data_IF_354372488467
#
_entry.id   IF_354372488467
#
_cell.length_a   1.000
_cell.length_b   1.000
_cell.length_c   1.000
_cell.angle_alpha   90.00
_cell.angle_beta   90.00
_cell.angle_gamma   90.00
#
_symmetry.space_group_name_H-M   'P 1'
#
loop_
_entity.id
_entity.type
_entity.pdbx_description
1 polymer ?
#
# COMPACT_ATOMS: atom_id res chain seq x y z
N UNK A 1 52.00 -5.12 -75.94
CA UNK A 1 51.81 -6.05 -76.70
C UNK A 1 51.80 -7.35 -75.57
N UNK A 2 50.68 -7.99 -75.39
CA UNK A 2 50.41 -9.30 -74.71
C UNK A 2 51.18 -9.62 -73.66
N UNK A 3 50.35 -9.73 -72.07
CA UNK A 3 49.55 -10.72 -71.95
C UNK A 3 49.47 -12.37 -71.92
N UNK A 4 49.31 -12.71 -70.76
CA UNK A 4 48.79 -14.37 -70.57
C UNK A 4 50.08 -14.62 -69.61
N UNK A 5 48.99 -15.47 -68.27
CA UNK A 5 49.53 -16.65 -67.67
C UNK A 5 49.65 -15.99 -66.17
N UNK A 6 48.38 -15.94 -65.54
CA UNK A 6 47.91 -16.16 -64.16
C UNK A 6 47.20 -17.35 -63.91
N UNK A 7 47.34 -18.00 -62.67
CA UNK A 7 46.98 -19.37 -62.42
C UNK A 7 47.77 -20.22 -62.23
N UNK A 8 48.01 -20.93 -61.18
CA UNK A 8 49.32 -22.16 -60.82
C UNK A 8 50.70 -21.35 -59.88
N UNK A 9 49.98 -20.74 -58.74
CA UNK A 9 51.03 -20.61 -58.00
C UNK A 9 51.14 -20.40 -56.64
N UNK A 10 50.05 -21.17 -56.20
CA UNK A 10 49.42 -21.17 -54.92
C UNK A 10 49.18 -22.41 -54.16
N UNK A 11 49.13 -23.72 -54.55
CA UNK A 11 49.15 -24.90 -54.16
C UNK A 11 50.08 -25.76 -53.96
N UNK A 12 51.19 -25.44 -53.43
CA UNK A 12 52.16 -25.80 -52.79
C UNK A 12 52.66 -25.66 -51.47
N UNK A 13 52.27 -25.06 -50.72
CA UNK A 13 52.47 -24.76 -49.30
C UNK A 13 51.37 -25.55 -47.88
N UNK A 14 50.68 -27.04 -48.42
CA UNK A 14 50.05 -27.55 -47.54
C UNK A 14 50.44 -29.13 -47.75
N UNK A 15 51.71 -29.04 -47.40
CA UNK A 15 52.79 -30.75 -47.34
C UNK A 15 53.55 -30.41 -46.25
N UNK A 16 53.54 -30.38 -44.73
CA UNK A 16 54.66 -30.99 -43.80
C UNK A 16 54.51 -30.24 -42.63
N UNK A 17 53.61 -31.04 -41.45
CA UNK A 17 53.23 -31.22 -40.09
C UNK A 17 51.99 -32.10 -40.03
N UNK A 18 52.52 -33.33 -40.18
CA UNK A 18 52.31 -34.43 -39.47
C UNK A 18 52.89 -34.98 -38.40
N UNK A 19 52.55 -35.44 -37.73
CA UNK A 19 52.70 -36.17 -36.18
C UNK A 19 53.56 -35.19 -35.22
N UNK A 20 52.92 -34.58 -34.46
CA UNK A 20 52.94 -34.97 -32.62
C UNK A 20 51.36 -34.87 -32.05
N UNK A 21 50.80 -36.38 -32.11
CA UNK A 21 49.82 -36.51 -30.98
C UNK A 21 50.51 -36.83 -29.64
N UNK A 22 50.36 -35.83 -28.96
CA UNK A 22 50.23 -36.17 -27.59
C UNK A 22 48.92 -36.42 -27.08
N UNK A 23 48.60 -37.43 -26.47
CA UNK A 23 47.40 -37.60 -25.53
C UNK A 23 47.11 -36.43 -24.25
N UNK A 24 46.56 -35.39 -24.58
CA UNK A 24 46.68 -34.63 -23.86
C UNK A 24 45.22 -34.97 -23.33
N UNK A 25 44.98 -35.75 -21.74
CA UNK A 25 43.70 -36.34 -21.31
C UNK A 25 42.86 -35.00 -21.21
N UNK A 26 41.81 -34.64 -22.32
CA UNK A 26 40.90 -33.68 -21.51
C UNK A 26 40.48 -34.07 -19.85
N UNK A 27 40.84 -33.48 -19.15
CA UNK A 27 40.64 -33.36 -17.55
C UNK A 27 39.01 -32.78 -17.67
N UNK A 28 38.37 -33.50 -17.16
CA UNK A 28 36.70 -32.48 -17.72
C UNK A 28 37.20 -30.49 -17.13
N UNK A 29 37.08 -29.75 -17.81
CA UNK A 29 36.48 -28.39 -17.65
C UNK A 29 35.44 -28.17 -16.41
N UNK A 30 36.27 -27.73 -15.32
CA UNK A 30 35.04 -27.90 -14.81
C UNK A 30 34.27 -27.20 -15.09
N UNK A 31 32.98 -27.20 -14.66
CA UNK A 31 31.61 -26.88 -15.24
C UNK A 31 31.91 -25.39 -14.30
N UNK A 32 31.59 -24.18 -15.27
CA UNK A 32 31.32 -23.78 -14.23
C UNK A 32 29.66 -23.38 -14.64
N UNK A 33 29.38 -23.77 -13.26
CA UNK A 33 28.01 -24.07 -13.15
C UNK A 33 27.47 -22.63 -13.12
N UNK A 34 26.44 -22.31 -13.71
CA UNK A 34 26.25 -20.96 -13.75
C UNK A 34 25.58 -20.33 -12.04
N UNK A 35 26.20 -19.19 -11.91
CA UNK A 35 25.62 -19.21 -11.30
C UNK A 35 24.13 -19.22 -10.63
N UNK A 36 23.94 -20.39 -9.63
CA UNK A 36 22.68 -20.49 -9.46
C UNK A 36 21.31 -19.27 -9.37
N UNK A 37 20.68 -18.95 -10.16
CA UNK A 37 19.54 -17.79 -9.81
C UNK A 37 19.13 -18.00 -8.94
N UNK A 38 19.37 -17.68 -7.76
CA UNK A 38 18.67 -17.60 -6.23
C UNK A 38 17.33 -16.87 -6.93
N UNK A 39 16.05 -17.31 -7.03
CA UNK A 39 14.72 -17.06 -7.09
C UNK A 39 14.48 -15.72 -6.06
N UNK A 40 14.31 -14.82 -6.66
CA UNK A 40 14.15 -13.19 -5.67
C UNK A 40 12.95 -13.54 -4.22
N UNK A 41 11.60 -14.44 -4.45
CA UNK A 41 10.98 -14.49 -3.11
C UNK A 41 11.84 -15.51 -2.75
N UNK A 42 12.43 -16.15 -2.92
CA UNK A 42 13.02 -17.36 -1.79
C UNK A 42 14.65 -16.57 -1.35
N UNK A 43 15.49 -15.83 -1.76
CA UNK A 43 15.94 -14.94 -1.56
C UNK A 43 15.96 -13.69 -0.35
N UNK A 44 14.52 -13.50 -0.46
CA UNK A 44 13.68 -12.30 0.27
C UNK A 44 14.09 -12.82 1.34
N UNK A 45 14.87 -11.28 2.80
CA UNK A 45 14.49 -11.90 4.25
C UNK A 45 14.01 -10.06 4.70
N UNK A 46 13.79 -10.48 6.35
CA UNK A 46 13.07 -9.27 6.88
C UNK A 46 13.84 -8.03 6.43
N UNK A 47 13.63 -7.03 6.28
CA UNK A 47 13.40 -5.82 5.71
C UNK A 47 13.91 -5.12 4.27
N UNK A 48 13.86 -6.42 3.82
CA UNK A 48 13.79 -6.71 1.98
C UNK A 48 12.05 -6.04 1.54
N UNK A 49 12.58 -5.00 0.64
CA UNK A 49 11.33 -4.37 -0.32
C UNK A 49 10.79 -5.69 -0.97
N UNK A 50 9.87 -5.81 -1.83
CA UNK A 50 9.44 -6.12 -3.16
C UNK A 50 8.41 -5.85 -4.02
N UNK A 51 8.01 -5.79 -4.93
CA UNK A 51 7.52 -5.16 -6.11
C UNK A 51 7.45 -6.11 -7.24
N UNK A 52 5.90 -6.05 -7.97
CA UNK A 52 5.91 -7.17 -9.15
C UNK A 52 4.41 -6.05 -9.70
N UNK A 53 4.39 -6.24 -11.05
CA UNK A 53 3.53 -6.02 -11.83
C UNK A 53 2.48 -6.88 -12.33
N UNK A 54 3.00 -8.18 -12.46
CA UNK A 54 2.25 -9.31 -12.54
C UNK A 54 1.33 -9.96 -11.33
N UNK A 55 0.13 -10.13 -11.49
CA UNK A 55 -0.72 -11.07 -10.61
C UNK A 55 -0.15 -12.20 -10.29
N UNK A 56 0.89 -13.09 -11.40
CA UNK A 56 1.21 -14.52 -10.84
C UNK A 56 3.11 -14.34 -10.37
N UNK A 57 3.38 -13.01 -9.94
CA UNK A 57 4.23 -12.60 -9.14
C UNK A 57 5.73 -13.06 -10.32
N UNK A 58 5.66 -13.73 -11.59
CA UNK A 58 6.83 -13.80 -12.27
C UNK A 58 7.18 -12.80 -12.31
N UNK A 59 7.83 -11.75 -12.31
CA UNK A 59 8.42 -10.61 -12.23
C UNK A 59 8.37 -10.09 -11.05
N UNK A 60 8.29 -10.64 -9.81
CA UNK A 60 8.77 -10.16 -8.61
C UNK A 60 10.57 -10.22 -8.04
N UNK A 61 10.52 -8.95 -7.87
CA UNK A 61 11.76 -8.56 -7.42
C UNK A 61 12.23 -7.19 -6.23
N UNK A 62 13.63 -7.71 -5.43
CA UNK A 62 13.99 -6.71 -4.37
C UNK A 62 14.23 -5.32 -5.22
N UNK A 63 13.55 -4.39 -4.46
CA UNK A 63 13.65 -2.95 -5.03
C UNK A 63 14.10 -1.83 -3.41
N UNK A 64 14.70 -0.91 -3.47
CA UNK A 64 15.03 0.06 -2.86
C UNK A 64 13.40 0.39 -2.02
N UNK A 65 13.27 -0.01 -0.49
CA UNK A 65 12.06 0.55 -0.02
C UNK A 65 12.18 1.73 -0.31
N UNK A 66 12.75 2.93 -0.46
CA UNK A 66 12.07 3.97 -0.80
C UNK A 66 11.44 4.17 -2.08
N UNK A 67 11.70 3.31 -2.99
CA UNK A 67 10.82 3.08 -4.76
C UNK A 67 10.12 2.67 -3.79
N UNK A 68 8.53 2.62 -5.44
CA UNK A 68 7.44 1.70 -4.92
C UNK A 68 7.84 0.93 -4.57
N UNK A 69 7.16 0.09 -3.97
CA UNK A 69 6.97 -1.42 -3.49
C UNK A 69 5.42 -1.75 -2.83
N UNK A 70 5.74 -3.14 -3.17
CA UNK A 70 3.71 -3.59 -2.70
C UNK A 70 4.06 -4.55 -1.37
N UNK A 71 5.00 -5.28 -1.27
CA UNK A 71 5.47 -5.94 0.08
C UNK A 71 6.58 -5.40 0.90
N UNK A 72 6.77 -5.46 2.16
CA UNK A 72 7.96 -5.23 2.83
C UNK A 72 8.35 -6.67 3.97
N UNK A 73 8.54 -7.18 3.85
CA UNK A 73 9.60 -8.61 4.77
C UNK A 73 9.05 -8.26 5.76
N UNK A 74 8.92 -8.94 6.98
CA UNK A 74 9.26 -8.50 8.53
C UNK A 74 9.87 -9.67 8.84
N UNK A 75 9.23 -10.97 8.17
CA UNK A 75 9.84 -12.25 8.71
C UNK A 75 9.91 -13.84 7.48
N UNK A 76 10.57 -14.51 8.12
CA UNK A 76 9.99 -15.65 7.02
C UNK A 76 10.58 -16.69 7.85
N UNK A 77 9.31 -17.47 8.02
CA UNK A 77 8.72 -18.71 8.79
C UNK A 77 8.78 -19.76 7.67
N UNK A 78 9.16 -21.06 8.41
CA UNK A 78 9.16 -22.78 7.84
C UNK A 78 7.46 -23.04 8.62
N UNK A 79 6.97 -23.79 7.81
CA UNK A 79 5.56 -24.12 8.09
C UNK A 79 5.39 -25.63 7.58
N UNK A 80 6.64 -26.32 7.53
CA UNK A 80 6.79 -27.84 6.48
C UNK A 80 6.18 -28.84 8.01
N UNK A 81 6.35 -28.40 9.48
CA UNK A 81 5.85 -29.59 10.96
C UNK A 81 4.97 -29.55 10.37
N UNK A 82 3.69 -28.42 9.71
CA UNK A 82 2.18 -28.40 9.69
C UNK A 82 2.07 -29.06 8.69
N UNK A 83 2.74 -29.00 8.09
CA UNK A 83 2.23 -28.96 6.22
C UNK A 83 2.93 -29.88 5.66
N UNK A 84 2.71 -31.19 5.56
CA UNK A 84 3.69 -32.31 4.78
C UNK A 84 3.73 -31.68 3.15
N UNK A 85 5.06 -32.73 2.95
CA UNK A 85 4.90 -32.83 1.50
C UNK A 85 4.08 -33.14 0.37
N UNK A 86 3.25 -33.69 1.13
CA UNK A 86 1.67 -34.46 0.30
C UNK A 86 0.45 -33.03 0.95
N UNK A 87 0.80 -32.19 1.60
CA UNK A 87 -0.34 -31.75 1.56
C UNK A 87 -0.71 -30.36 0.91
N UNK A 88 -2.40 -30.33 0.29
CA UNK A 88 -2.70 -29.49 -0.95
C UNK A 88 -2.72 -28.40 -0.37
N UNK A 89 -2.51 -27.43 -1.47
CA UNK A 89 -2.14 -26.09 -1.55
C UNK A 89 -3.23 -25.18 -0.77
N UNK A 90 -3.09 -24.62 0.63
CA UNK A 90 -3.91 -24.28 1.56
C UNK A 90 -4.76 -23.05 0.28
N UNK A 91 -6.77 -23.18 1.01
CA UNK A 91 -7.15 -22.08 -0.17
C UNK A 91 -7.49 -20.75 1.15
N UNK A 92 -7.54 -20.24 0.48
CA UNK A 92 -7.74 -18.48 1.14
C UNK A 92 -8.13 -18.34 2.64
N UNK A 93 -9.37 -19.18 3.64
CA UNK A 93 -9.29 -19.09 4.61
C UNK A 93 -8.27 -20.04 5.59
N UNK A 94 -7.74 -20.83 4.84
CA UNK A 94 -6.44 -21.75 5.32
C UNK A 94 -5.55 -20.78 4.96
N UNK A 95 -4.90 -19.58 4.36
CA UNK A 95 -3.96 -19.03 4.88
C UNK A 95 -3.93 -17.81 5.11
N UNK A 96 -5.55 -17.22 5.76
CA UNK A 96 -5.82 -16.13 6.82
C UNK A 96 -5.92 -16.96 8.31
N UNK A 97 -5.87 -18.44 8.09
CA UNK A 97 -5.17 -18.75 9.34
C UNK A 97 -3.94 -18.76 9.68
N UNK A 98 -3.21 -19.25 8.73
CA UNK A 98 -1.62 -19.45 8.52
C UNK A 98 -1.17 -18.06 9.22
N UNK A 99 -1.43 -16.70 8.03
CA UNK A 99 -1.36 -15.61 8.50
C UNK A 99 -1.65 -15.04 9.84
N UNK A 100 -2.57 -15.41 10.38
CA UNK A 100 -3.03 -15.16 12.15
C UNK A 100 -1.33 -15.54 13.15
N UNK A 101 -1.79 -17.08 12.96
CA UNK A 101 -0.84 -17.65 13.22
C UNK A 101 0.67 -17.40 13.23
N UNK A 102 0.95 -17.49 12.12
CA UNK A 102 2.79 -16.63 11.67
C UNK A 102 3.02 -15.52 11.76
N UNK A 103 2.23 -14.85 10.83
CA UNK A 103 2.76 -13.50 10.49
C UNK A 103 2.74 -12.83 10.97
N UNK A 104 1.40 -12.72 12.26
CA UNK A 104 0.60 -11.66 12.69
C UNK A 104 1.99 -11.03 13.80
N UNK A 105 2.62 -12.37 14.41
CA UNK A 105 3.24 -11.91 15.85
C UNK A 105 4.84 -11.44 14.86
N UNK A 106 5.60 -12.25 13.97
CA UNK A 106 6.64 -11.71 13.04
C UNK A 106 6.41 -10.10 12.70
N UNK A 107 5.71 -9.72 11.91
CA UNK A 107 5.10 -8.39 12.15
C UNK A 107 5.12 -7.66 12.70
N UNK A 108 5.09 -7.75 14.27
CA UNK A 108 4.68 -6.92 15.42
C UNK A 108 6.00 -6.90 16.12
N UNK A 109 7.17 -7.83 16.39
CA UNK A 109 7.68 -8.04 16.23
C UNK A 109 9.04 -7.17 15.53
N UNK A 110 8.43 -7.26 14.76
CA UNK A 110 9.49 -6.43 13.03
C UNK A 110 9.48 -4.97 13.84
N UNK A 111 8.07 -4.74 13.62
CA UNK A 111 7.84 -3.41 14.04
C UNK A 111 7.73 -2.67 15.72
N UNK A 112 8.40 -3.79 16.30
CA UNK A 112 8.43 -2.91 17.89
C UNK A 112 7.31 -2.98 18.60
N UNK A 113 6.75 -3.67 18.21
CA UNK A 113 5.29 -4.18 18.65
C UNK A 113 4.44 -2.75 18.69
N UNK A 114 4.76 -1.90 17.17
CA UNK A 114 3.89 -0.39 16.69
C UNK A 114 3.25 -0.81 15.25
N UNK A 115 2.82 -1.82 15.58
CA UNK A 115 1.16 -2.19 14.04
C UNK A 115 0.38 -1.19 14.66
N UNK A 116 -0.01 -0.49 13.76
CA UNK A 116 -1.78 0.58 14.27
C UNK A 116 -2.53 -0.58 14.16
N UNK A 117 -3.68 -0.77 14.72
CA UNK A 117 -5.21 -2.12 14.44
C UNK A 117 -5.44 -0.90 13.59
N UNK A 118 -5.59 0.48 13.52
CA UNK A 118 -6.30 1.12 11.95
C UNK A 118 -5.12 1.89 11.46
N UNK A 119 -4.32 1.53 11.19
CA UNK A 119 -2.96 1.98 10.37
C UNK A 119 -2.90 1.74 8.75
N UNK A 120 -2.13 2.37 8.19
CA UNK A 120 -2.50 1.63 6.82
C UNK A 120 -1.49 0.67 6.38
N UNK A 121 -1.01 0.02 7.27
CA UNK A 121 0.09 -1.32 7.30
C UNK A 121 -0.41 -2.33 7.57
N UNK A 122 -1.13 -3.47 6.71
CA UNK A 122 -1.40 -4.79 6.70
C UNK A 122 -0.57 -6.16 6.68
N UNK A 123 -0.82 -6.95 7.35
CA UNK A 123 -0.04 -8.14 7.57
C UNK A 123 -0.92 -8.93 7.03
N UNK A 124 0.46 -9.88 6.01
CA UNK A 124 -0.06 -10.83 4.98
C UNK A 124 1.03 -11.97 4.63
N UNK A 125 1.11 -13.30 3.99
CA UNK A 125 1.67 -14.21 4.01
C UNK A 125 2.20 -14.09 2.34
N UNK A 126 3.17 -13.55 2.31
CA UNK A 126 3.66 -14.15 0.38
C UNK A 126 4.43 -15.35 0.30
N UNK A 127 3.72 -16.32 -0.23
CA UNK A 127 3.65 -17.72 -0.26
C UNK A 127 4.14 -18.07 -1.12
N UNK A 128 4.87 -19.28 -1.05
CA UNK A 128 5.91 -19.93 -2.26
C UNK A 128 4.77 -20.42 -3.80
N UNK A 129 3.87 -20.24 -3.91
CA UNK A 129 2.42 -20.64 -4.78
C UNK A 129 2.90 -21.96 -5.24
N UNK A 130 1.50 -22.90 -6.28
CA UNK A 130 1.12 -24.10 -5.78
C UNK A 130 2.59 -25.11 -6.42
N UNK A 131 3.16 -24.28 -7.45
CA UNK A 131 4.25 -25.07 -8.16
C UNK A 131 5.58 -25.71 -7.06
N UNK A 132 5.79 -24.44 -5.96
CA UNK A 132 6.48 -24.50 -5.41
C UNK A 132 6.17 -25.29 -3.75
N UNK A 133 4.79 -25.01 -4.12
CA UNK A 133 4.29 -26.27 -2.49
C UNK A 133 4.46 -27.47 -3.24
N UNK A 134 3.90 -27.65 -4.48
CA UNK A 134 4.17 -29.44 -5.14
C UNK A 134 5.36 -29.71 -5.08
N UNK A 135 6.44 -29.03 -5.07
CA UNK A 135 8.14 -29.16 -4.80
C UNK A 135 8.16 -29.19 -3.12
N UNK A 136 7.21 -29.41 -2.44
CA UNK A 136 7.93 -29.33 -0.92
C UNK A 136 7.75 -28.11 -0.41
N UNK A 137 8.36 -27.17 -1.00
CA UNK A 137 8.25 -25.75 -0.64
C UNK A 137 7.33 -25.33 0.65
N UNK A 138 7.50 -25.02 1.83
CA UNK A 138 6.72 -24.81 3.06
C UNK A 138 6.83 -23.18 3.60
N UNK A 139 8.59 -22.52 2.86
CA UNK A 139 8.89 -21.59 3.46
C UNK A 139 7.97 -19.79 3.32
N UNK A 140 7.54 -19.50 4.12
CA UNK A 140 6.79 -18.26 3.41
C UNK A 140 7.41 -16.73 3.78
N UNK A 141 7.14 -15.86 3.22
CA UNK A 141 7.74 -14.33 3.88
C UNK A 141 6.55 -13.71 4.39
N UNK A 142 6.22 -13.96 5.61
CA UNK A 142 5.88 -12.76 6.24
C UNK A 142 6.26 -11.26 6.50
N UNK A 143 4.83 -10.37 5.97
CA UNK A 143 5.23 -8.82 5.60
C UNK A 143 4.04 -8.62 5.91
N UNK A 144 4.51 -7.02 5.52
CA UNK A 144 3.65 -5.83 5.74
C UNK A 144 3.04 -5.23 3.90
N UNK A 145 1.78 -4.64 4.18
CA UNK A 145 1.42 -4.49 2.85
C UNK A 145 0.37 -3.23 3.03
N UNK A 146 0.12 -2.19 1.94
CA UNK A 146 -0.89 -1.12 2.17
C UNK A 146 -1.88 -1.87 1.44
N UNK A 147 -3.37 -2.08 1.83
CA UNK A 147 -4.42 -2.85 1.35
C UNK A 147 -5.44 -1.54 0.81
N UNK A 148 -5.84 -1.46 -0.55
CA UNK A 148 -7.14 -1.18 -0.56
C UNK A 148 -8.11 -1.77 -0.01
N UNK A 149 -9.59 -1.22 0.38
CA UNK A 149 -10.73 -1.82 0.98
C UNK A 149 -10.94 -2.67 0.09
N UNK A 150 -11.08 -2.92 -1.46
CA UNK A 150 -11.02 -4.44 -2.02
C UNK A 150 -9.79 -5.62 -1.69
N UNK A 151 -9.27 -5.17 -1.05
CA UNK A 151 -7.45 -6.22 -1.02
C UNK A 151 -6.63 -6.57 -1.98
N UNK A 152 -6.55 -5.18 -3.10
CA UNK A 152 -5.91 -5.41 -3.77
C UNK A 152 -4.83 -4.06 -3.51
N UNK A 153 -3.68 -4.56 -3.55
CA UNK A 153 -2.22 -3.73 -2.61
C UNK A 153 -1.71 -2.76 -3.65
N UNK A 154 -1.79 -1.33 -2.87
CA UNK A 154 -1.32 -0.46 -2.94
C UNK A 154 -0.17 -0.07 -3.06
N UNK A 155 0.89 0.64 -3.60
CA UNK A 155 2.33 0.83 -3.85
C UNK A 155 2.46 1.48 -2.76
N UNK A 156 3.39 1.11 -1.66
CA UNK A 156 4.23 2.04 -0.32
C UNK A 156 5.35 2.32 -0.70
N UNK A 157 5.54 3.08 -0.09
CA UNK A 157 7.14 4.19 -0.29
C UNK A 157 7.39 3.74 1.33
N UNK A 158 9.21 4.14 1.42
CA UNK A 158 9.89 3.72 2.57
C UNK A 158 9.43 2.61 3.52
N UNK A 159 10.18 2.41 4.51
CA UNK A 159 10.13 1.33 5.43
C UNK A 159 9.47 1.58 6.28
N UNK A 160 8.10 0.82 6.65
CA UNK A 160 7.49 0.45 7.87
C UNK A 160 7.94 0.78 8.68
N UNK A 161 9.13 0.50 8.89
CA UNK A 161 9.78 0.52 10.86
C UNK A 161 9.40 1.81 11.39
N UNK A 162 9.83 2.74 10.01
CA UNK A 162 10.45 4.44 10.06
C UNK A 162 9.30 5.15 9.84
N UNK A 163 8.41 4.94 8.88
CA UNK A 163 6.75 5.29 8.47
C UNK A 163 6.40 5.88 9.43
N UNK A 164 5.22 6.65 9.28
CA UNK A 164 4.29 6.48 10.19
C UNK A 164 2.71 5.94 9.75
N UNK A 165 2.06 5.00 10.64
CA UNK A 165 1.80 4.49 10.62
C UNK A 165 0.03 5.12 10.08
N UNK A 166 -0.44 5.82 10.21
CA UNK A 166 -1.70 6.28 9.89
C UNK A 166 -2.40 6.07 8.21
N UNK A 167 -3.25 5.69 8.54
CA UNK A 167 -3.68 5.22 7.03
C UNK A 167 -4.34 6.49 6.68
N UNK A 168 -3.27 7.27 5.75
CA UNK A 168 -3.72 8.93 5.77
C UNK A 168 -3.28 8.53 3.64
N UNK A 169 -4.02 9.49 3.09
CA UNK A 169 -3.66 9.49 1.72
C UNK A 169 -2.74 10.49 1.39
N UNK A 170 -2.09 10.46 0.41
CA UNK A 170 -1.69 12.24 -0.53
C UNK A 170 -2.92 12.93 -1.09
N UNK A 171 -3.02 14.26 -1.27
CA UNK A 171 -3.89 15.50 -1.77
C UNK A 171 -3.98 15.07 -2.98
N UNK A 172 -5.44 15.19 -3.63
CA UNK A 172 -5.58 14.99 -4.85
C UNK A 172 -6.21 13.16 -4.74
N UNK A 173 -6.36 12.19 -3.82
CA UNK A 173 -6.63 10.87 -4.17
C UNK A 173 -8.26 10.84 -3.94
N UNK A 174 -8.40 10.71 -4.87
CA UNK A 174 -10.01 10.37 -5.15
C UNK A 174 -10.43 8.74 -4.14
N UNK A 175 -11.14 8.60 -2.97
CA UNK A 175 -11.74 7.35 -2.64
C UNK A 175 -12.74 6.95 -3.10
N UNK A 176 -12.85 5.98 -3.62
CA UNK A 176 -14.55 5.63 -4.51
C UNK A 176 -15.38 5.14 -3.53
N UNK A 177 -16.66 4.27 -3.74
CA UNK A 177 -17.56 3.64 -3.22
C UNK A 177 -17.74 2.76 -3.19
N UNK A 178 -18.09 1.82 -2.81
CA UNK A 178 -18.46 0.50 -2.24
C UNK A 178 -19.53 0.28 -1.58
N UNK A 179 -20.61 -0.46 -1.93
CA UNK A 179 -22.03 -0.44 -1.21
C UNK A 179 -21.67 0.15 -0.07
N UNK A 180 -21.84 1.60 -0.37
CA UNK A 180 -22.22 3.00 0.33
C UNK A 180 -21.32 3.05 1.65
N UNK A 181 -20.08 2.08 1.45
CA UNK A 181 -18.71 2.29 2.29
C UNK A 181 -17.44 2.84 1.25
N UNK A 182 -16.39 3.63 1.78
CA UNK A 182 -15.67 3.41 1.14
C UNK A 182 -14.93 2.67 0.48
N UNK A 183 -14.95 2.98 -0.75
CA UNK A 183 -13.93 2.22 -1.97
C UNK A 183 -12.11 2.62 -2.31
N UNK A 184 -11.61 1.63 -3.08
CA UNK A 184 -10.45 2.06 -3.11
C UNK A 184 -10.24 3.01 -4.32
N UNK A 185 -8.90 3.72 -3.56
CA UNK A 185 -8.50 5.08 -4.53
C UNK A 185 -8.83 4.95 -6.71
N UNK A 186 -9.66 5.58 -6.72
CA UNK A 186 -10.02 6.22 -8.12
C UNK A 186 -9.98 7.75 -8.57
N UNK A 187 -10.31 7.59 -9.85
CA UNK A 187 -9.74 8.62 -10.44
C UNK A 187 -11.07 9.89 -10.32
N UNK A 188 -10.99 11.49 -9.63
CA UNK A 188 -12.06 11.91 -9.54
C UNK A 188 -13.25 12.08 -10.54
N UNK A 189 -12.54 11.61 -11.60
CA UNK A 189 -13.99 11.85 -12.83
C UNK A 189 -15.03 10.46 -12.84
N UNK A 190 -14.49 9.61 -11.61
CA UNK A 190 -15.63 8.17 -11.48
C UNK A 190 -16.12 8.86 -10.10
N UNK A 191 -17.27 7.96 -9.85
CA UNK A 191 -18.18 8.08 -8.50
C UNK A 191 -16.86 8.03 -7.65
N UNK A 192 -16.96 8.83 -6.25
CA UNK A 192 -16.42 8.84 -5.11
C UNK A 192 -17.09 9.67 -4.21
N UNK A 193 -16.57 8.94 -2.92
CA UNK A 193 -17.06 9.55 -1.52
C UNK A 193 -16.37 10.85 -1.14
N UNK A 194 -14.85 10.44 -1.01
CA UNK A 194 -13.96 11.54 -0.89
C UNK A 194 -12.98 11.57 -1.72
N UNK A 195 -12.56 13.37 -1.62
CA UNK A 195 -11.58 14.19 -2.23
C UNK A 195 -10.55 14.16 -1.18
N UNK A 196 -9.64 13.44 -0.90
CA UNK A 196 -8.27 14.37 -0.08
C UNK A 196 -7.73 15.41 -0.32
N UNK A 197 -7.94 16.27 0.31
CA UNK A 197 -7.49 17.47 0.07
C UNK A 197 -5.86 18.41 0.79
N UNK A 198 -5.74 17.40 1.85
CA UNK A 198 -4.28 17.54 2.82
C UNK A 198 -4.36 16.41 4.29
N UNK A 199 -3.16 16.98 4.45
CA UNK A 199 -2.43 15.62 5.54
C UNK A 199 -2.65 16.62 6.68
N UNK A 200 -2.96 16.44 8.01
CA UNK A 200 -2.37 17.30 9.49
C UNK A 200 -1.76 16.49 10.45
N UNK A 201 -0.51 17.02 10.56
CA UNK A 201 0.12 15.72 11.45
C UNK A 201 -0.32 16.61 13.02
N UNK A 202 -1.03 16.17 14.13
CA UNK A 202 -1.41 16.22 14.86
C UNK A 202 -0.53 15.65 16.48
N UNK A 203 0.60 14.96 15.88
CA UNK A 203 1.73 15.13 16.37
C UNK A 203 2.97 16.44 16.64
N UNK A 204 2.73 17.39 15.78
CA UNK A 204 3.35 18.41 15.41
C UNK A 204 3.05 19.64 16.99
N UNK A 205 4.53 19.31 17.56
CA UNK A 205 4.08 19.94 19.09
C UNK A 205 3.49 19.28 19.87
N UNK A 206 3.03 18.32 19.63
CA UNK A 206 2.01 17.10 20.65
C UNK A 206 2.82 15.94 21.02
N UNK A 207 3.54 15.87 22.58
CA UNK A 207 3.91 14.99 22.77
C UNK A 207 2.91 13.79 23.42
N UNK A 208 1.91 13.96 23.82
CA UNK A 208 0.62 13.73 24.23
C UNK A 208 -0.18 13.25 23.43
N UNK A 209 -1.31 12.45 23.46
CA UNK A 209 -2.54 11.75 22.90
C UNK A 209 -3.74 13.31 23.01
N UNK A 210 -3.75 13.65 22.14
CA UNK A 210 -5.11 15.04 22.00
C UNK A 210 -6.41 14.73 22.05
N UNK A 211 -7.11 15.25 23.48
CA UNK A 211 -8.46 14.58 23.43
C UNK A 211 -9.00 14.72 21.73
N UNK A 212 -10.09 14.31 21.56
CA UNK A 212 -11.11 14.07 20.59
C UNK A 212 -11.65 16.03 20.36
N UNK A 213 -12.03 16.78 21.35
CA UNK A 213 -12.12 18.32 21.37
C UNK A 213 -10.56 18.93 20.92
N UNK A 214 -9.84 18.72 21.53
CA UNK A 214 -8.47 19.18 20.68
C UNK A 214 -8.20 18.94 19.46
N UNK A 215 -8.62 17.71 19.13
CA UNK A 215 -8.24 17.12 17.44
C UNK A 215 -8.99 18.23 16.81
N UNK A 216 -10.64 18.05 17.31
CA UNK A 216 -11.63 19.12 16.20
C UNK A 216 -11.03 20.07 16.21
N UNK A 217 -10.64 21.24 17.28
CA UNK A 217 -10.51 22.19 17.12
C UNK A 217 -9.44 22.33 16.18
N UNK A 218 -8.37 21.88 15.96
CA UNK A 218 -6.90 21.91 15.16
C UNK A 218 -7.17 21.46 13.86
N UNK A 219 -8.37 20.08 13.79
CA UNK A 219 -8.60 19.66 12.34
C UNK A 219 -9.64 20.75 11.80
N UNK A 220 -10.78 21.49 12.26
CA UNK A 220 -11.31 22.36 12.21
C UNK A 220 -10.51 23.93 11.16
N UNK A 221 -9.82 24.43 12.12
CA UNK A 221 -8.56 25.51 11.68
C UNK A 221 -8.07 24.91 10.25
N UNK A 222 -7.47 23.51 10.76
CA UNK A 222 -6.22 23.40 9.38
C UNK A 222 -7.13 22.99 8.09
N UNK A 223 -8.27 22.03 8.40
CA UNK A 223 -9.26 21.39 7.21
C UNK A 223 -9.72 23.01 6.66
N UNK A 224 -9.84 23.71 7.03
CA UNK A 224 -10.68 25.07 6.36
C UNK A 224 -9.94 25.76 6.13
N UNK A 225 -8.55 25.73 6.09
CA UNK A 225 -7.97 27.03 5.30
C UNK A 225 -7.23 26.15 4.63
N UNK A 226 -7.02 24.89 4.13
CA UNK A 226 -6.03 23.90 3.18
C UNK A 226 -7.56 23.78 2.42
N UNK A 227 -8.49 23.71 3.17
CA UNK A 227 -10.45 23.80 1.53
C UNK A 227 -9.64 24.75 0.53
N UNK A 228 -9.88 25.76 1.89
CA UNK A 228 -10.12 27.41 0.80
C UNK A 228 -8.78 27.55 0.10
N UNK A 229 -7.29 27.11 0.50
CA UNK A 229 -6.04 26.73 -0.55
C UNK A 229 -6.54 25.97 -1.95
N UNK A 230 -6.84 24.90 -1.43
CA UNK A 230 -7.14 23.84 -2.54
C UNK A 230 -8.09 24.28 -3.47
N UNK A 231 -8.82 24.57 -3.23
CA UNK A 231 -10.32 24.99 -3.73
C UNK A 231 -9.93 26.42 -4.60
N UNK A 232 -9.10 27.03 -4.73
CA UNK A 232 -8.98 28.58 -4.71
C UNK A 232 -9.81 29.68 -4.43
N UNK A 233 -10.20 29.33 -3.11
CA UNK A 233 -11.17 30.26 -2.66
C UNK A 233 -12.64 29.87 -3.71
N UNK A 234 -13.16 28.93 -3.74
CA UNK A 234 -14.22 28.18 -4.39
C UNK A 234 -14.88 27.77 -3.05
N UNK A 235 -16.59 28.40 -2.86
CA UNK A 235 -17.39 27.66 -1.91
C UNK A 235 -17.68 26.07 -1.88
N UNK A 236 -16.97 25.43 -1.21
CA UNK A 236 -17.59 23.94 -1.26
C UNK A 236 -18.83 23.53 -0.98
N UNK A 237 -19.36 24.18 -0.34
CA UNK A 237 -20.79 24.11 -0.08
C UNK A 237 -22.07 24.56 -0.96
N UNK A 238 -21.12 25.62 -1.70
CA UNK A 238 -21.97 25.92 -2.96
C UNK A 238 -22.29 24.54 -3.95
N UNK A 239 -21.19 23.68 -3.67
CA UNK A 239 -21.68 22.29 -4.64
C UNK A 239 -22.04 21.14 -4.28
N UNK A 240 -22.88 21.67 -2.76
CA UNK A 240 -23.77 20.41 -1.99
C UNK A 240 -22.63 19.46 -1.68
N UNK A 241 -21.28 19.92 -1.24
CA UNK A 241 -20.33 19.11 -0.17
C UNK A 241 -19.39 20.02 1.01
N UNK A 242 -19.15 19.36 1.94
CA UNK A 242 -18.67 19.51 3.29
C UNK A 242 -16.87 18.55 3.42
N UNK A 243 -16.27 19.70 4.01
CA UNK A 243 -15.18 19.56 4.71
C UNK A 243 -15.40 18.34 5.69
N UNK A 244 -14.56 17.89 5.80
CA UNK A 244 -14.35 16.60 6.94
C UNK A 244 -13.26 16.43 7.06
N UNK A 245 -12.76 15.38 8.62
CA UNK A 245 -11.51 14.99 8.60
C UNK A 245 -11.89 13.99 9.10
N UNK A 246 -10.60 12.69 9.64
CA UNK A 246 -10.70 11.61 10.54
C UNK A 246 -9.65 11.97 11.83
N UNK A 247 -10.33 11.53 12.97
CA UNK A 247 -10.11 11.51 14.78
C UNK A 247 -9.00 10.38 14.20
N UNK A 248 -8.16 10.45 15.46
CA UNK A 248 -6.87 9.69 15.75
C UNK A 248 -7.54 8.89 16.76
N UNK A 249 -7.43 7.64 17.57
CA UNK A 249 -7.86 6.71 18.26
C UNK A 249 -6.42 7.08 19.35
N UNK A 250 -6.50 6.26 20.68
CA UNK A 250 -5.11 6.03 21.27
C UNK A 250 -4.62 5.39 20.86
N UNK A 251 -5.21 4.38 20.75
CA UNK A 251 -4.53 2.96 20.18
C UNK A 251 -3.51 3.33 18.78
N UNK A 252 -4.08 3.87 18.16
CA UNK A 252 -3.22 4.24 16.65
C UNK A 252 -2.20 5.54 17.11
N UNK A 253 -2.54 6.37 18.18
CA UNK A 253 -1.61 7.36 18.73
C UNK A 253 -0.37 6.38 18.97
N UNK A 254 -0.53 5.26 20.00
CA UNK A 254 0.37 4.59 20.85
C UNK A 254 0.89 3.88 19.57
N UNK A 255 0.73 3.34 18.48
CA UNK A 255 1.26 2.40 17.66
C UNK A 255 2.32 3.37 16.22
N UNK A 256 2.17 4.97 16.85
CA UNK A 256 2.65 6.15 16.34
C UNK A 256 2.44 7.15 14.70
N UNK A 257 0.70 6.49 14.47
CA UNK A 257 0.04 6.87 13.83
C UNK A 257 0.02 8.91 14.17
N UNK A 258 0.29 9.66 13.76
CA UNK A 258 -0.07 11.10 14.01
C UNK A 258 -0.51 11.96 12.91
N UNK A 259 -0.63 11.60 11.54
CA UNK A 259 -1.35 11.95 11.00
C UNK A 259 -3.06 11.73 9.90
N UNK A 260 -3.37 12.70 10.42
CA UNK A 260 -5.25 12.99 9.83
C UNK A 260 -5.30 13.07 8.26
N UNK A 261 -6.42 12.90 7.44
CA UNK A 261 -6.56 13.72 6.71
C UNK A 261 -7.86 14.87 6.60
N UNK A 262 -6.98 15.58 5.90
CA UNK A 262 -8.56 16.79 5.58
C UNK A 262 -9.36 16.39 3.82
N UNK A 263 -10.84 15.86 4.11
CA UNK A 263 -11.51 15.75 3.26
C UNK A 263 -12.50 16.35 2.74
N UNK A 264 -12.63 16.26 1.54
CA UNK A 264 -14.71 16.81 1.12
C UNK A 264 -14.96 15.76 0.58
N UNK A 265 -16.46 15.71 0.85
CA UNK A 265 -17.42 15.16 0.67
C UNK A 265 -19.01 15.22 0.21
N UNK A 266 -19.63 14.90 -0.07
CA UNK A 266 -20.62 14.98 -0.36
C UNK A 266 -21.88 14.86 1.36
N UNK A 267 -22.53 15.12 1.32
CA UNK A 267 -23.70 15.31 2.61
C UNK A 267 -24.12 13.81 2.30
N UNK A 268 -23.85 13.51 3.66
CA UNK A 268 -24.39 11.72 3.83
C UNK A 268 -26.26 11.71 3.72
N UNK A 269 -26.48 10.82 3.33
CA UNK A 269 -27.81 10.53 3.09
C UNK A 269 -28.21 9.58 4.81
N UNK A 270 -28.49 10.23 6.01
CA UNK A 270 -28.96 9.27 6.88
C UNK A 270 -27.01 8.71 7.58
N UNK A 271 -26.99 7.28 7.55
CA UNK A 271 -25.91 7.06 7.59
C UNK A 271 -25.18 6.51 6.37
N UNK A 272 -25.79 6.80 5.26
CA UNK A 272 -25.37 5.84 3.69
C UNK A 272 -23.95 7.14 3.16
N UNK A 273 -23.04 6.80 3.10
CA UNK A 273 -22.47 7.85 1.91
C UNK A 273 -22.73 7.88 0.97
N UNK A 274 -22.43 9.20 0.41
CA UNK A 274 -23.30 9.96 -0.86
C UNK A 274 -22.01 9.66 -2.22
N UNK A 275 -22.23 9.21 -3.61
CA UNK A 275 -21.68 9.14 -4.28
C UNK A 275 -21.41 10.55 -4.40
N UNK A 276 -20.14 11.10 -5.53
CA UNK A 276 -20.67 12.38 -6.20
C UNK A 276 -18.81 12.35 -7.16
N UNK A 277 -19.03 13.15 -7.88
CA UNK A 277 -17.85 13.28 -9.66
C UNK A 277 -17.72 14.34 -9.63
N UNK A 278 -16.30 14.42 -9.79
CA UNK A 278 -14.95 15.62 -10.03
C UNK A 278 -14.52 15.93 -9.07
N UNK A 279 -13.28 17.17 -9.01
CA UNK A 279 -12.94 17.20 -8.26
C UNK A 279 -12.62 18.93 -7.71
N UNK A 280 -13.06 19.06 -6.35
CA UNK A 280 -12.78 20.68 -6.31
C UNK A 280 -11.51 21.20 -5.79
N UNK A 281 -10.51 20.48 -7.03
CA UNK A 281 -8.77 21.39 -6.49
C UNK A 281 -9.39 22.11 -7.59
N UNK A 282 -8.65 23.24 -7.62
CA UNK A 282 -8.32 24.72 -8.39
C UNK A 282 -8.02 24.14 -9.56
N UNK A 283 -8.60 24.01 -10.66
CA UNK A 283 -7.73 23.40 -12.05
C UNK A 283 -6.24 24.66 -12.47
N UNK A 284 -7.07 25.90 -12.26
CA UNK A 284 -5.59 26.83 -12.30
C UNK A 284 -4.71 26.97 -11.02
N UNK A 285 -4.30 26.24 -10.25
CA UNK A 285 -3.45 25.87 -9.20
C UNK A 285 -2.38 25.21 -10.24
N UNK A 286 -0.93 25.91 -9.00
CA UNK A 286 0.09 24.51 -9.70
C UNK A 286 -0.26 22.79 -9.15
N UNK A 287 0.32 22.35 -10.45
CA UNK A 287 -0.02 20.86 -10.02
C UNK A 287 0.32 20.42 -8.34
N UNK A 288 -0.35 19.40 -8.05
CA UNK A 288 -0.11 18.98 -6.74
C UNK A 288 1.11 18.22 -6.79
N UNK A 289 2.22 18.31 -5.75
CA UNK A 289 3.07 17.83 -5.15
C UNK A 289 3.07 16.81 -4.03
N UNK A 290 2.25 15.49 -4.31
CA UNK A 290 2.23 14.57 -3.47
C UNK A 290 3.42 14.26 -3.58
N UNK A 291 3.72 13.70 -1.96
CA UNK A 291 4.99 13.14 -1.35
C UNK A 291 5.61 12.08 -2.22
N UNK A 292 4.15 10.92 -2.95
CA UNK A 292 4.51 9.96 -3.36
C UNK A 292 3.57 10.00 -4.73
N UNK A 293 4.11 9.16 -5.56
CA UNK A 293 3.60 9.01 -7.21
C UNK A 293 1.58 8.44 -6.69
N UNK A 294 0.73 8.63 -7.39
CA UNK A 294 -0.40 8.80 -6.76
C UNK A 294 -1.06 6.83 -6.57
N UNK A 295 -1.58 6.41 -5.43
CA UNK A 295 -1.74 5.10 -5.02
C UNK A 295 -2.69 4.48 -5.75
N UNK A 296 -2.95 5.19 -7.13
CA UNK A 296 -4.38 4.38 -8.26
C UNK A 296 -4.05 3.07 -9.13
N UNK A 297 -2.97 2.87 -8.85
CA UNK A 297 -2.54 1.38 -9.66
C UNK A 297 -2.24 0.19 -8.28
N UNK A 298 -3.30 -0.18 -8.03
CA UNK A 298 -2.99 -1.35 -7.02
C UNK A 298 -3.57 -3.02 -7.81
N UNK A 299 -2.55 -3.82 -7.32
CA UNK A 299 -2.05 -5.23 -8.07
C UNK A 299 -3.08 -6.24 -7.55
N UNK A 300 -3.65 -7.07 -7.71
CA UNK A 300 -4.33 -8.30 -7.06
C UNK A 300 -3.09 -9.80 -7.40
N UNK A 301 -2.90 -10.40 -6.69
CA UNK A 301 -2.44 -11.64 -6.71
C UNK A 301 -3.46 -12.53 -7.12
N UNK A 302 -3.06 -13.42 -7.36
CA UNK A 302 -3.84 -14.67 -8.51
C UNK A 302 -3.69 -15.89 -7.82
N UNK A 303 -3.09 -16.08 -6.86
CA UNK A 303 -2.98 -16.84 -5.73
C UNK A 303 -3.67 -16.65 -4.88
N UNK A 304 -4.22 -17.53 -4.24
CA UNK A 304 -4.37 -17.26 -2.51
C UNK A 304 -3.85 -17.05 -1.85
N UNK A 305 -4.03 -15.62 -0.79
CA UNK A 305 -3.22 -15.57 0.32
C UNK A 305 -3.85 -15.00 1.39
N UNK A 306 -5.15 -15.47 1.37
CA UNK A 306 -5.63 -14.94 2.78
C UNK A 306 -6.13 -13.69 2.84
N UNK A 307 -7.21 -13.18 3.47
CA UNK A 307 -7.77 -11.51 3.55
C UNK A 307 -6.48 -10.74 4.47
N UNK A 308 -5.98 -9.89 3.94
CA UNK A 308 -5.20 -8.65 4.52
C UNK A 308 -5.39 -8.35 6.13
N UNK A 309 -4.54 -8.50 6.97
CA UNK A 309 -5.31 -8.97 8.56
C UNK A 309 -4.35 -7.08 9.29
N UNK A 310 -4.94 -6.66 10.24
CA UNK A 310 -4.59 -6.26 11.04
C UNK A 310 -4.29 -6.14 12.17
N UNK A 311 -3.75 -5.89 13.40
CA UNK A 311 -3.02 -6.77 14.57
C UNK A 311 -4.19 -6.77 15.35
N UNK A 312 -4.62 -8.12 15.23
CA UNK A 312 -5.46 -8.43 16.01
C UNK A 312 -6.67 -7.79 16.52
N UNK A 313 -7.69 -6.84 15.63
CA UNK A 313 -8.92 -6.18 15.96
C UNK A 313 -9.89 -7.34 16.75
N UNK A 314 -10.30 -7.05 17.66
CA UNK A 314 -11.16 -7.48 18.55
C UNK A 314 -12.40 -7.08 17.55
N UNK A 315 -12.69 -8.50 16.69
CA UNK A 315 -14.40 -8.35 16.24
C UNK A 315 -14.77 -7.34 17.15
N UNK A 316 -15.20 -6.24 16.90
CA UNK A 316 -16.07 -4.85 17.40
C UNK A 316 -16.44 -3.85 16.01
N UNK A 317 -17.92 -4.37 15.84
CA UNK A 317 -18.54 -2.95 15.17
C UNK A 317 -17.82 -2.35 14.50
N UNK A 318 -17.79 -2.28 13.50
CA UNK A 318 -17.47 -0.92 12.32
C UNK A 318 -17.73 0.22 13.05
N UNK A 319 -16.21 0.82 13.41
CA UNK A 319 -16.63 2.06 13.59
C UNK A 319 -17.55 3.16 12.79
N UNK A 320 -18.37 3.40 12.82
CA UNK A 320 -19.46 4.14 11.72
C UNK A 320 -18.00 5.85 12.02
N UNK A 321 -17.85 6.45 11.24
CA UNK A 321 -17.13 8.05 11.52
C UNK A 321 -18.50 8.55 12.22
N UNK A 322 -18.28 8.65 13.49
CA UNK A 322 -18.92 9.92 14.31
C UNK A 322 -18.98 11.51 13.58
N UNK A 323 -19.84 11.52 13.06
CA UNK A 323 -20.09 12.92 12.44
C UNK A 323 -20.12 14.00 13.77
N UNK A 324 -19.70 14.67 13.94
CA UNK A 324 -20.26 15.65 14.75
C UNK A 324 -21.53 16.21 14.53
N UNK A 325 -22.74 16.63 15.74
CA UNK A 325 -23.92 16.83 15.77
C UNK A 325 -23.83 18.54 15.19
N UNK A 326 -24.45 19.20 14.26
CA UNK A 326 -23.90 20.72 14.15
C UNK A 326 -24.69 21.18 15.75
N UNK A 327 -23.56 21.66 16.27
CA UNK A 327 -24.02 22.49 17.29
C UNK A 327 -24.75 23.89 17.54
N UNK A 328 -26.25 23.57 17.78
CA UNK A 328 -27.29 24.80 17.45
C UNK A 328 -27.04 26.11 18.71
N UNK A 329 -26.00 26.68 18.40
CA UNK A 329 -26.29 28.09 19.31
C UNK A 329 -27.14 29.19 19.30
N UNK A 330 -27.93 29.00 19.63
CA UNK A 330 -29.39 29.88 20.18
C UNK A 330 -29.14 31.41 20.29
N UNK A 331 -29.51 32.15 19.58
CA UNK A 331 -29.04 33.61 20.01
C UNK A 331 -30.28 33.87 21.24
N UNK A 332 -30.35 35.01 21.37
CA UNK A 332 -30.33 35.51 23.13
C UNK A 332 -32.25 35.96 21.98
N UNK A 333 -33.31 35.44 22.82
CA UNK A 333 -34.86 36.01 22.50
C UNK A 333 -34.46 37.43 22.95
N UNK A 334 -34.66 38.63 22.07
CA UNK A 334 -35.23 39.68 22.72
C UNK A 334 -37.10 39.77 23.13
N UNK A 335 -37.09 40.27 23.73
CA UNK A 335 -38.15 40.54 24.67
C UNK A 335 -39.24 41.51 23.93
N UNK A 336 -40.48 41.01 23.45
CA UNK A 336 -41.46 41.91 23.20
C UNK A 336 -42.50 41.79 24.11
N UNK A 337 -43.17 42.85 24.80
CA UNK A 337 -43.87 43.48 25.68
C UNK A 337 -45.76 42.80 25.15
N UNK A 338 -46.17 42.36 25.35
CA UNK A 338 -47.59 42.30 24.81
C UNK A 338 -48.44 43.13 26.49
N UNK A 339 -48.40 44.64 26.09
CA UNK A 339 -49.78 44.95 26.62
C UNK A 339 -51.23 44.86 26.41
N UNK A 340 -52.11 43.73 27.33
CA UNK A 340 -53.62 44.04 26.97
C UNK A 340 -54.07 43.04 28.04
N UNK A 341 -54.99 43.24 28.45
CA UNK A 341 -55.87 42.87 29.06
C UNK A 341 -56.35 42.79 30.59
N UNK A 342 -56.79 43.20 31.17
CA UNK A 342 -57.31 43.74 32.47
C UNK A 342 -57.69 44.66 33.42
#
# INVERSE_FOLDING_TARGET
>A
MVLVGAFVGALLLLGLSSFTTLPFSSGPLGGVTPPERIDPFEAAQAGDCLNWARDDLADIGKVECSASHLFEVSGVVDISSEYGPQAPFPDAATWQTINADHCASESLKYLSNKLDPFGKYTVGPLNPGEKRWAAGKRTLRCGLQVAAPSGRLLPAYGSARTQDQSDVHDPGVCLGIQDNSIGDPVSCEEPHTFEIIGVVDLGAGNTRFPTEDEQEAVMTEKCDAIANEYSGGKVIKERGLLVTWDYRAQESWDAGSKLANCKVGALPNGTLLTAWTGSVHNPDAPPLTPSNPPQTSAVQQAEATGAPMHSEAPASESSAPSSPAPSSSTPPSSKENEEEGG
#
